data_IF_237874278857
#
_entry.id   IF_237874278857
#
_cell.length_a   1.000
_cell.length_b   1.000
_cell.length_c   1.000
_cell.angle_alpha   90.00
_cell.angle_beta   90.00
_cell.angle_gamma   90.00
#
_symmetry.space_group_name_H-M   'P 1'
#
loop_
_entity.id
_entity.type
_entity.pdbx_description
1 polymer ?
#
# COMPACT_ATOMS: atom_id res chain seq x y z
N UNK A 1 -3.82 12.61 -20.37
CA UNK A 1 -5.38 11.74 -20.75
C UNK A 1 -5.47 10.51 -19.54
N UNK A 2 -6.32 10.57 -19.21
CA UNK A 2 -6.84 10.00 -17.66
C UNK A 2 -6.63 8.23 -18.36
N UNK A 3 -6.52 7.24 -17.65
CA UNK A 3 -6.36 6.32 -17.99
C UNK A 3 -7.61 5.35 -17.52
N UNK A 4 -8.44 4.93 -18.18
CA UNK A 4 -9.81 4.77 -17.44
C UNK A 4 -9.46 2.85 -17.71
N UNK A 5 -10.76 2.21 -16.09
CA UNK A 5 -10.65 1.03 -16.17
C UNK A 5 -11.53 0.28 -16.85
N UNK A 6 -10.57 -0.96 -17.32
CA UNK A 6 -10.86 -2.00 -18.99
C UNK A 6 -12.25 -2.66 -18.08
N UNK A 7 -13.33 -2.71 -19.17
CA UNK A 7 -14.81 -3.57 -18.53
C UNK A 7 -14.45 -4.54 -17.88
N UNK A 8 -13.50 -5.78 -18.03
CA UNK A 8 -13.74 -6.60 -17.59
C UNK A 8 -12.76 -6.78 -16.11
N UNK A 9 -12.45 -6.04 -16.00
CA UNK A 9 -11.56 -5.06 -14.53
C UNK A 9 -12.55 -4.81 -13.22
N UNK A 10 -14.09 -3.86 -14.05
CA UNK A 10 -14.80 -3.50 -13.31
C UNK A 10 -15.93 -4.53 -13.40
N UNK A 11 -16.23 -5.16 -13.79
CA UNK A 11 -16.94 -6.58 -13.10
C UNK A 11 -15.83 -7.36 -12.13
N UNK A 12 -14.18 -7.68 -12.35
CA UNK A 12 -13.57 -8.49 -11.46
C UNK A 12 -13.81 -7.21 -9.97
N UNK A 13 -13.97 -6.38 -10.22
CA UNK A 13 -14.44 -5.45 -9.02
C UNK A 13 -15.79 -5.06 -7.90
N UNK A 14 -17.02 -5.30 -9.14
CA UNK A 14 -18.20 -5.76 -8.88
C UNK A 14 -18.30 -7.08 -7.73
N UNK A 15 -17.84 -8.07 -7.72
CA UNK A 15 -17.66 -9.49 -6.96
C UNK A 15 -17.20 -9.29 -5.34
N UNK A 16 -16.45 -7.73 -5.21
CA UNK A 16 -16.09 -7.93 -3.71
C UNK A 16 -17.50 -7.32 -2.84
N UNK A 17 -17.84 -8.62 -2.06
CA UNK A 17 -19.04 -8.21 -1.05
C UNK A 17 -18.70 -7.32 0.21
N UNK A 18 -17.23 -7.16 0.98
CA UNK A 18 -16.86 -6.25 1.56
C UNK A 18 -16.42 -5.18 1.23
N UNK A 19 -17.12 -4.10 1.10
CA UNK A 19 -16.76 -2.70 1.38
C UNK A 19 -16.69 -1.47 2.10
N UNK A 20 -15.96 -1.87 3.15
CA UNK A 20 -16.12 -0.76 4.12
C UNK A 20 -17.74 -0.50 4.97
N UNK A 21 -18.80 -0.98 4.45
CA UNK A 21 -20.55 -0.48 5.04
C UNK A 21 -20.66 -1.14 6.09
N UNK A 22 -20.20 -2.27 6.47
CA UNK A 22 -20.88 -2.89 7.52
C UNK A 22 -19.30 -4.22 7.77
N UNK A 23 -19.01 -4.11 8.86
CA UNK A 23 -17.69 -5.22 9.64
C UNK A 23 -18.32 -6.63 10.07
N UNK A 24 -17.89 -7.55 9.50
CA UNK A 24 -18.01 -8.76 9.25
C UNK A 24 -17.94 -9.51 11.26
N UNK A 25 -18.66 -10.41 11.35
CA UNK A 25 -18.49 -10.64 12.74
C UNK A 25 -17.96 -11.32 13.25
N UNK A 26 -16.28 -11.32 12.58
CA UNK A 26 -15.02 -11.76 12.99
C UNK A 26 -14.23 -10.54 12.78
N UNK A 27 -14.73 -8.97 12.39
CA UNK A 27 -13.62 -8.46 12.83
C UNK A 27 -13.65 -7.68 14.12
N UNK A 28 -12.40 -7.31 14.36
CA UNK A 28 -11.91 -6.84 15.90
C UNK A 28 -12.63 -5.62 15.70
N UNK A 29 -13.51 -4.83 16.99
CA UNK A 29 -13.79 -3.60 17.26
C UNK A 29 -13.04 -2.50 17.75
N UNK A 30 -12.66 -1.58 17.03
CA UNK A 30 -11.37 -0.69 17.28
C UNK A 30 -11.53 0.16 18.86
N UNK A 31 -10.82 0.14 19.06
CA UNK A 31 -10.82 1.33 20.28
C UNK A 31 -10.28 2.39 20.16
N UNK A 32 -10.89 3.82 21.25
CA UNK A 32 -10.29 4.93 20.77
C UNK A 32 -8.39 5.15 20.53
N UNK A 33 -8.82 5.78 18.85
CA UNK A 33 -7.22 5.72 18.15
C UNK A 33 -6.92 4.63 17.37
N UNK A 34 -7.60 3.51 17.52
CA UNK A 34 -7.36 2.62 16.48
C UNK A 34 -7.95 2.53 15.40
N UNK A 35 -7.94 1.83 14.21
CA UNK A 35 -8.57 2.30 12.89
C UNK A 35 -8.84 0.71 12.65
N UNK A 36 -10.33 0.34 12.18
CA UNK A 36 -10.31 -0.99 11.85
C UNK A 36 -10.36 -0.95 9.89
N UNK A 37 -9.40 -2.18 9.12
CA UNK A 37 -8.97 -2.25 8.13
C UNK A 37 -10.95 -2.24 7.46
N UNK A 38 -11.76 -2.92 8.03
CA UNK A 38 -12.77 -3.08 7.63
C UNK A 38 -13.68 -2.12 7.61
N UNK A 39 -13.23 -0.68 8.25
CA UNK A 39 -14.51 0.35 7.54
C UNK A 39 -13.67 0.95 6.66
N UNK A 40 -12.29 0.65 5.80
CA UNK A 40 -12.22 1.26 4.72
C UNK A 40 -13.29 0.91 3.86
N UNK A 41 -13.36 1.66 2.56
CA UNK A 41 -13.91 1.88 1.42
C UNK A 41 -13.11 0.35 0.39
N UNK A 42 -14.43 -0.10 -0.54
CA UNK A 42 -13.99 -0.28 -2.20
C UNK A 42 -14.97 0.25 -2.79
N UNK A 43 -14.79 0.99 -3.85
CA UNK A 43 -13.03 1.55 -4.47
C UNK A 43 -12.30 1.66 -3.04
N UNK A 44 -10.76 1.79 -2.99
CA UNK A 44 -9.90 2.15 -2.15
C UNK A 44 -10.03 3.65 -1.90
N UNK A 45 -9.83 3.96 -0.80
CA UNK A 45 -9.90 5.56 -0.36
C UNK A 45 -8.39 6.28 -0.82
N UNK A 46 -8.05 7.46 -1.01
CA UNK A 46 -7.10 8.55 -0.91
C UNK A 46 -7.12 8.83 0.16
N UNK A 47 -5.71 9.31 1.21
CA UNK A 47 -5.84 9.83 2.27
C UNK A 47 -4.42 10.59 2.49
N UNK A 48 -4.38 12.14 2.48
CA UNK A 48 -3.26 12.09 2.91
C UNK A 48 -2.33 12.03 4.21
N UNK A 49 -1.32 11.79 4.49
CA UNK A 49 -0.45 11.66 5.68
C UNK A 49 0.84 12.29 6.02
N UNK A 50 0.14 13.25 7.06
CA UNK A 50 1.39 14.25 7.35
C UNK A 50 2.28 13.79 8.25
N UNK A 51 2.56 12.79 9.09
CA UNK A 51 3.24 11.74 9.71
C UNK A 51 4.83 11.60 8.79
N UNK A 52 5.32 11.91 9.79
CA UNK A 52 6.90 11.49 9.32
C UNK A 52 7.06 10.30 9.13
N UNK A 53 6.79 9.61 7.54
CA UNK A 53 7.38 8.66 7.13
C UNK A 53 8.85 8.09 6.75
N UNK A 54 9.56 7.31 7.40
CA UNK A 54 11.37 6.73 6.87
C UNK A 54 11.19 5.54 6.71
N UNK A 55 12.21 5.50 5.29
CA UNK A 55 12.18 3.86 4.82
C UNK A 55 13.36 3.94 4.40
N UNK A 56 14.20 2.91 5.18
CA UNK A 56 16.07 2.52 5.13
C UNK A 56 16.29 1.12 5.48
N UNK A 57 17.48 1.17 4.79
CA UNK A 57 18.32 -0.45 5.06
C UNK A 57 19.49 -0.04 5.72
N UNK A 58 19.43 -1.03 6.93
CA UNK A 58 20.82 -0.34 7.88
C UNK A 58 20.74 1.36 7.99
N UNK A 59 21.92 2.20 8.11
CA UNK A 59 21.94 3.17 8.08
C UNK A 59 21.57 4.10 6.90
N UNK A 60 21.16 3.45 5.31
CA UNK A 60 20.58 4.80 4.71
C UNK A 60 19.53 4.44 4.49
N UNK A 61 19.08 6.04 4.59
CA UNK A 61 17.65 6.65 4.04
C UNK A 61 17.44 6.26 2.46
N UNK A 62 16.47 5.71 2.38
CA UNK A 62 16.05 5.52 0.94
C UNK A 62 14.74 6.55 0.63
N UNK A 63 14.00 7.03 1.69
CA UNK A 63 13.27 7.95 1.85
C UNK A 63 12.64 8.70 3.15
N UNK A 64 12.63 9.53 3.49
CA UNK A 64 11.96 10.66 4.15
C UNK A 64 11.09 11.68 4.09
N UNK A 65 9.74 11.46 4.48
CA UNK A 65 8.95 12.25 4.03
C UNK A 65 7.90 12.73 5.12
N UNK A 66 7.39 14.11 5.19
CA UNK A 66 5.90 14.47 5.51
C UNK A 66 4.46 14.47 4.86
N UNK A 67 5.12 14.15 3.29
CA UNK A 67 3.69 14.37 1.82
C UNK A 67 3.38 12.84 2.00
N UNK A 68 3.31 12.09 2.34
CA UNK A 68 3.10 10.65 2.41
C UNK A 68 1.49 10.55 2.17
N UNK A 69 0.93 9.25 0.94
CA UNK A 69 -0.78 9.05 0.85
C UNK A 69 -0.68 7.70 1.12
N UNK A 70 -1.73 7.43 1.97
CA UNK A 70 -1.99 6.40 2.65
C UNK A 70 -3.79 5.56 1.48
N UNK A 71 -3.09 4.72 1.11
CA UNK A 71 -4.09 3.98 0.54
C UNK A 71 -4.94 3.14 0.95
N UNK A 72 -6.32 3.19 1.20
CA UNK A 72 -7.13 2.67 2.37
C UNK A 72 -8.30 1.62 1.92
N UNK A 73 -7.56 0.53 1.66
CA UNK A 73 -8.50 -0.97 1.22
C UNK A 73 -9.22 -1.43 1.92
N UNK A 74 -10.80 -2.29 2.07
CA UNK A 74 -11.33 -2.77 2.55
C UNK A 74 -10.36 -4.13 3.13
N UNK A 75 -10.03 -4.83 4.53
CA UNK A 75 -9.73 -5.81 4.85
C UNK A 75 -8.26 -5.96 4.80
N UNK A 76 -7.28 -4.47 4.49
CA UNK A 76 -6.10 -4.81 4.30
C UNK A 76 -5.33 -3.58 4.97
N UNK A 77 -4.54 -3.55 5.75
CA UNK A 77 -3.83 -2.84 6.09
C UNK A 77 -3.51 -1.39 5.32
N UNK A 78 -3.55 -0.21 5.74
CA UNK A 78 -2.78 0.93 4.43
C UNK A 78 -1.48 0.46 3.21
N UNK A 79 -1.70 0.77 2.79
CA UNK A 79 -0.58 1.18 1.59
C UNK A 79 0.05 2.23 1.51
N UNK A 80 1.39 2.38 2.13
CA UNK A 80 1.98 4.13 2.19
C UNK A 80 2.84 4.18 0.65
N UNK A 81 2.36 5.58 0.34
CA UNK A 81 2.82 5.67 -0.91
C UNK A 81 3.54 7.32 -0.38
N UNK A 82 4.88 7.57 -1.25
CA UNK A 82 5.76 8.41 -0.55
C UNK A 82 5.97 9.12 -1.84
N UNK A 83 6.34 10.81 -1.77
CA UNK A 83 6.39 11.31 -3.36
C UNK A 83 7.61 11.21 -3.47
N UNK A 84 8.03 11.22 -5.27
CA UNK A 84 9.20 11.02 -5.52
C UNK A 84 10.48 12.19 -5.59
N UNK A 85 9.94 13.29 -4.89
CA UNK A 85 10.83 14.29 -4.33
C UNK A 85 11.48 14.00 -2.84
N UNK A 86 11.13 13.04 -2.17
CA UNK A 86 11.03 12.61 -1.29
C UNK A 86 12.04 11.11 -0.88
N UNK A 87 12.13 10.72 -1.99
CA UNK A 87 12.80 9.37 -2.20
C UNK A 87 14.48 9.89 -3.07
N UNK A 88 15.54 9.14 -2.40
CA UNK A 88 16.51 9.21 -3.15
C UNK A 88 16.80 7.88 -3.94
N UNK A 89 16.44 8.22 -5.02
CA UNK A 89 16.33 7.78 -6.31
C UNK A 89 17.93 7.03 -6.74
N UNK A 90 19.03 7.50 -6.32
CA UNK A 90 20.36 7.11 -6.60
C UNK A 90 20.66 5.65 -5.67
N UNK A 91 19.92 5.40 -4.72
CA UNK A 91 19.97 4.32 -3.99
C UNK A 91 19.70 2.97 -5.00
N UNK A 92 18.54 2.74 -5.69
CA UNK A 92 17.45 2.51 -6.65
C UNK A 92 17.95 2.25 -8.01
N UNK A 93 17.51 1.19 -8.36
CA UNK A 93 17.15 0.85 -9.57
C UNK A 93 15.87 0.04 -10.08
N UNK A 94 15.54 0.02 -11.52
CA UNK A 94 14.42 -0.53 -11.83
C UNK A 94 14.43 -2.25 -11.30
N UNK A 95 13.64 -2.94 -11.12
CA UNK A 95 13.07 -4.73 -10.70
C UNK A 95 12.67 -5.32 -12.00
N UNK A 96 12.97 -6.27 -12.56
CA UNK A 96 12.20 -7.16 -13.59
C UNK A 96 10.78 -7.25 -13.04
N UNK A 97 10.22 -7.24 -13.68
CA UNK A 97 8.38 -7.87 -13.88
C UNK A 97 7.65 -6.79 -13.58
N UNK A 98 6.11 -7.38 -13.76
CA UNK A 98 5.01 -6.29 -13.51
C UNK A 98 4.34 -6.73 -12.67
N UNK A 99 3.33 -6.17 -11.81
CA UNK A 99 1.73 -6.72 -11.67
C UNK A 99 0.64 -5.49 -11.83
N UNK A 100 -0.87 -6.23 -11.83
CA UNK A 100 -1.65 -5.51 -12.38
C UNK A 100 -2.38 -5.76 -10.88
N UNK A 101 -2.78 -4.09 -10.58
CA UNK A 101 -3.62 -4.08 -9.72
C UNK A 101 -5.08 -3.61 -10.04
N UNK A 102 -6.16 -4.17 -9.68
CA UNK A 102 -7.25 -3.95 -10.28
C UNK A 102 -7.67 -2.39 -10.02
N UNK A 103 -7.49 -1.75 -8.95
CA UNK A 103 -7.63 -0.15 -8.55
C UNK A 103 -7.30 0.70 -9.11
N UNK A 104 -5.76 0.62 -9.01
CA UNK A 104 -4.81 1.65 -9.34
C UNK A 104 -3.85 1.15 -10.79
N UNK A 105 -3.48 -0.04 -11.30
CA UNK A 105 -3.25 0.01 -12.31
C UNK A 105 -1.89 -0.59 -12.61
N UNK A 106 -1.10 -0.97 -13.77
CA UNK A 106 -0.08 -1.34 -13.75
C UNK A 106 1.15 -0.97 -12.66
N UNK A 107 1.70 -1.86 -11.90
CA UNK A 107 2.66 -1.72 -11.19
C UNK A 107 4.12 -1.42 -11.64
N UNK A 108 5.62 -1.17 -11.71
CA UNK A 108 6.29 -1.15 -12.06
C UNK A 108 7.42 -1.31 -10.72
N UNK A 109 8.34 -2.34 -10.42
CA UNK A 109 8.97 -2.32 -9.43
C UNK A 109 10.53 -1.83 -9.21
N UNK A 110 10.47 -1.72 -8.01
CA UNK A 110 12.04 -1.13 -7.86
C UNK A 110 12.71 -2.10 -6.87
N UNK A 111 14.35 -2.17 -6.87
CA UNK A 111 15.53 -3.09 -6.07
C UNK A 111 16.34 -1.96 -5.56
N UNK A 112 17.27 -2.79 -4.91
CA UNK A 112 18.45 -1.64 -4.29
C UNK A 112 19.66 -2.05 -5.75
N UNK A 113 20.20 -0.85 -5.79
CA UNK A 113 21.58 -1.22 -6.39
C UNK A 113 21.67 -2.18 -6.62
N UNK A 114 22.14 -3.11 -7.72
CA UNK A 114 23.19 -4.22 -7.83
C UNK A 114 22.35 -5.69 -7.14
N UNK A 115 21.24 -5.20 -6.82
CA UNK A 115 20.23 -6.42 -6.20
C UNK A 115 19.21 -6.49 -7.46
N UNK A 116 18.49 -7.71 -6.97
CA UNK A 116 16.99 -8.09 -8.14
C UNK A 116 16.14 -8.21 -7.35
N UNK A 117 15.96 -8.09 -5.85
CA UNK A 117 14.26 -8.26 -5.14
C UNK A 117 14.06 -7.63 -5.22
N UNK A 118 12.78 -7.07 -5.80
CA UNK A 118 12.34 -6.27 -5.26
C UNK A 118 11.44 -5.46 -3.99
N UNK A 119 11.73 -4.28 -3.87
CA UNK A 119 11.99 -3.71 -1.85
C UNK A 119 10.60 -2.59 -2.24
N UNK A 120 10.00 -2.22 -3.37
CA UNK A 120 8.98 -1.23 -3.57
C UNK A 120 8.33 -0.84 -5.17
N UNK A 121 7.59 -0.47 -5.41
CA UNK A 121 6.60 -0.21 -6.69
C UNK A 121 6.24 1.16 -6.71
N UNK A 122 5.61 1.30 -8.06
CA UNK A 122 5.38 2.49 -8.27
C UNK A 122 4.20 2.48 -9.34
N UNK A 123 2.99 3.04 -9.67
CA UNK A 123 2.19 3.42 -10.80
C UNK A 123 2.59 4.67 -11.46
N UNK A 124 2.92 4.50 -12.89
CA UNK A 124 3.47 5.55 -13.13
C UNK A 124 2.32 6.34 -13.82
N UNK A 125 1.58 5.19 -14.32
CA UNK A 125 -0.18 6.02 -15.18
C UNK A 125 -0.91 5.29 -14.72
N UNK A 126 -1.27 5.46 -13.51
CA UNK A 126 -2.73 4.85 -12.59
C UNK A 126 -4.06 5.36 -12.64
N UNK A 127 -4.49 4.10 -12.66
CA UNK A 127 -5.86 4.38 -13.43
C UNK A 127 -6.81 5.72 -13.07
N UNK A 128 -7.92 5.80 -13.66
CA UNK A 128 -8.73 7.03 -13.00
C UNK A 128 -9.62 6.79 -11.69
N UNK A 129 -8.92 8.14 -10.93
CA UNK A 129 -9.17 8.02 -9.78
C UNK A 129 -8.05 8.02 -8.37
N UNK A 130 -6.78 7.48 -9.08
CA UNK A 130 -5.76 7.14 -8.39
C UNK A 130 -4.56 8.19 -9.32
N UNK A 131 -4.64 9.02 -9.18
CA UNK A 131 -3.95 9.90 -10.49
C UNK A 131 -3.00 10.76 -9.21
N UNK A 132 -3.42 10.83 -8.11
CA UNK A 132 -2.60 11.62 -7.09
C UNK A 132 -1.37 10.88 -6.59
N UNK A 133 -1.70 9.54 -6.54
CA UNK A 133 -0.17 8.89 -6.78
C UNK A 133 0.49 7.89 -7.52
N UNK A 134 0.41 8.53 -8.88
CA UNK A 134 1.36 9.01 -9.86
C UNK A 134 3.06 9.24 -9.98
N UNK A 135 3.94 7.95 -9.39
CA UNK A 135 5.34 8.18 -9.49
C UNK A 135 5.68 8.35 -8.38
N UNK A 136 4.14 7.97 -7.18
CA UNK A 136 5.03 7.72 -6.07
C UNK A 136 5.16 6.62 -5.75
N UNK A 137 6.17 6.11 -5.10
CA UNK A 137 7.06 4.98 -4.73
C UNK A 137 5.97 4.50 -2.97
N UNK A 138 5.94 3.02 -3.35
CA UNK A 138 5.13 2.57 -2.00
C UNK A 138 6.39 1.59 -1.90
N UNK A 139 6.84 0.88 -0.45
CA UNK A 139 7.89 0.10 -0.20
C UNK A 139 7.34 -1.56 0.58
N UNK A 140 7.51 -2.47 0.65
CA UNK A 140 7.50 -3.84 1.36
C UNK A 140 8.24 -3.52 2.89
N UNK A 141 7.79 -3.71 3.90
CA UNK A 141 7.81 -3.89 5.10
C UNK A 141 8.98 -5.10 5.48
N UNK A 142 8.47 -5.72 4.85
CA UNK A 142 9.21 -7.54 4.87
C UNK A 142 10.45 -6.80 4.18
N UNK A 143 10.71 -6.11 3.38
CA UNK A 143 12.22 -6.39 2.58
C UNK A 143 13.01 -4.76 3.15
N UNK A 144 12.78 -3.95 3.58
CA UNK A 144 13.19 -2.70 4.28
C UNK A 144 12.52 -2.13 5.05
N UNK A 145 13.07 -1.63 6.06
CA UNK A 145 12.19 -0.68 7.46
C UNK A 145 11.77 0.35 7.16
N UNK A 146 10.57 0.28 7.65
CA UNK A 146 9.38 1.88 7.48
C UNK A 146 9.18 1.82 8.89
N UNK A 147 8.95 2.95 8.99
CA UNK A 147 8.90 4.34 9.71
C UNK A 147 7.74 4.98 9.86
N UNK A 148 6.54 4.93 10.99
CA UNK A 148 5.60 6.13 10.54
C UNK A 148 5.99 6.58 11.91
N UNK A 149 6.75 8.30 12.23
CA UNK A 149 6.88 9.07 13.54
C UNK A 149 8.22 7.74 13.96
N UNK A 150 8.43 7.37 15.02
CA UNK A 150 8.98 6.45 15.70
C UNK A 150 8.93 5.03 15.94
N UNK A 151 7.38 5.15 15.17
CA UNK A 151 6.89 3.56 15.55
C UNK A 151 7.54 2.79 13.93
N UNK A 152 7.99 1.48 13.96
CA UNK A 152 8.50 0.29 13.16
C UNK A 152 7.21 -0.30 12.80
N UNK A 153 6.68 0.27 11.33
CA UNK A 153 5.73 -0.44 10.71
C UNK A 153 6.04 -2.36 10.57
N UNK A 154 5.17 -2.76 10.87
CA UNK A 154 5.59 -4.40 10.58
C UNK A 154 4.75 -4.65 9.30
N UNK A 155 5.32 -6.11 8.41
CA UNK A 155 4.49 -6.25 7.21
C UNK A 155 2.81 -7.22 7.35
N UNK A 156 1.94 -6.62 6.42
CA UNK A 156 1.28 -7.67 6.11
C UNK A 156 1.27 -9.12 6.22
N UNK A 157 1.17 -10.20 6.87
CA UNK A 157 1.36 -11.46 6.05
C UNK A 157 0.77 -11.41 4.48
N UNK A 158 1.70 -12.79 4.17
CA UNK A 158 1.63 -12.93 2.70
C UNK A 158 2.62 -12.20 2.31
N UNK A 159 3.64 -12.96 1.60
CA UNK A 159 4.76 -11.81 0.96
C UNK A 159 4.41 -11.55 -0.41
N UNK A 160 3.05 -11.00 -0.95
CA UNK A 160 2.35 -10.58 -2.46
C UNK A 160 2.24 -8.93 -1.30
N UNK A 161 1.42 -9.07 -0.33
CA UNK A 161 0.96 -7.93 -0.17
C UNK A 161 2.08 -6.93 0.44
N UNK A 162 1.95 -5.95 0.75
CA UNK A 162 2.48 -4.44 0.87
C UNK A 162 2.08 -3.48 2.19
N UNK A 163 0.87 -4.31 2.61
CA UNK A 163 0.38 -3.08 3.55
C UNK A 163 1.42 -3.49 4.77
N UNK A 164 0.92 -1.67 5.81
CA UNK A 164 1.77 -1.20 6.57
C UNK A 164 1.09 -1.36 7.84
N UNK A 165 1.25 -2.27 8.40
CA UNK A 165 0.66 -2.50 10.21
C UNK A 165 1.37 -1.27 11.06
N UNK A 166 0.65 -1.01 11.96
CA UNK A 166 1.41 -0.25 13.06
C UNK A 166 0.08 -0.44 14.19
N UNK A 167 0.56 0.21 15.40
CA UNK A 167 -0.53 -0.31 16.69
C UNK A 167 -1.80 0.02 16.49
N UNK A 168 -1.75 1.59 15.59
CA UNK A 168 -3.21 1.90 15.39
C UNK A 168 -4.21 0.96 14.65
N UNK A 169 -3.39 0.36 13.84
CA UNK A 169 -4.30 -0.54 12.48
C UNK A 169 -4.76 -2.05 12.98
N UNK A 170 -6.18 -2.21 13.54
CA UNK A 170 -6.87 -3.33 13.63
C UNK A 170 -7.37 -4.39 12.28
N UNK A 171 -7.28 -5.34 12.77
CA UNK A 171 -7.67 -6.72 11.49
C UNK A 171 -8.87 -6.85 12.15
N UNK A 172 -8.82 -8.39 11.98
CA UNK A 172 -7.94 -9.38 11.05
C UNK A 172 -7.87 -8.93 9.81
N UNK A 173 -6.54 -9.26 8.95
CA UNK A 173 -5.68 -8.90 7.62
C UNK A 173 -6.13 -9.69 6.86
N UNK A 174 -6.48 -9.43 5.40
CA UNK A 174 -6.25 -10.16 4.22
C UNK A 174 -4.32 -9.78 4.20
N UNK A 175 -4.70 -12.16 3.39
CA UNK A 175 -2.82 -12.18 3.43
C UNK A 175 -3.01 -13.75 4.03
N UNK A 176 -3.16 -13.96 5.07
CA UNK A 176 -3.46 -15.75 5.88
C UNK A 176 -4.17 -16.17 4.67
N UNK A 177 -4.15 -17.57 4.61
CA UNK A 177 -4.22 -18.71 3.73
C UNK A 177 -5.73 -18.56 4.28
N UNK A 178 -6.72 -19.23 3.15
CA UNK A 178 -8.06 -18.43 2.74
C UNK A 178 -9.13 -17.47 2.55
N UNK A 179 -7.91 -16.17 3.46
CA UNK A 179 -8.18 -15.07 3.10
C UNK A 179 -8.39 -14.05 1.89
N UNK A 180 -8.36 -14.54 0.66
CA UNK A 180 -7.59 -14.32 -0.51
C UNK A 180 -9.43 -13.52 -1.14
N UNK A 181 -10.17 -13.71 -1.06
CA UNK A 181 -11.63 -13.30 -0.92
C UNK A 181 -11.76 -12.23 0.40
N UNK A 182 -11.80 -11.75 0.90
CA UNK A 182 -11.66 -10.61 1.65
C UNK A 182 -11.51 -9.41 0.99
#
# INVERSE_FOLDING_TARGET
MKKKIPEWLRQAQSKWTHRGQKRPSFALEPRAGEESVWDYPRPPAIQPDTRRVVVKIGEQIIADSTKAIRILETASPPTVYIPPNDINFSLLANASGSSLCEWKGAAHYFCLNGRREAIGWSYATPFEGFEAIANYLSFYPAKVECYIDSERVQPQHGGFYGGWVTSEIIGPFKGEPGTGGW
#
